data_IF_313706570766
#
_entry.id   IF_313706570766
#
_cell.length_a   1.000
_cell.length_b   1.000
_cell.length_c   1.000
_cell.angle_alpha   90.00
_cell.angle_beta   90.00
_cell.angle_gamma   90.00
#
_symmetry.space_group_name_H-M   'P 1'
#
loop_
_entity.id
_entity.type
_entity.pdbx_description
1 polymer ?
#
# COMPACT_ATOMS: atom_id res chain seq x y z
N UNK A 1 36.83 -32.31 -19.96
CA UNK A 1 37.47 -30.89 -19.99
C UNK A 1 36.61 -29.73 -20.34
N UNK A 2 36.31 -29.21 -18.92
CA UNK A 2 36.08 -27.95 -19.19
C UNK A 2 35.63 -27.26 -17.54
N UNK A 3 37.12 -26.79 -17.21
CA UNK A 3 36.94 -26.04 -16.09
C UNK A 3 36.23 -25.03 -15.73
N UNK A 4 36.05 -24.20 -14.43
CA UNK A 4 35.80 -23.20 -14.15
C UNK A 4 35.07 -22.07 -13.99
N UNK A 5 34.16 -21.84 -13.55
CA UNK A 5 33.56 -20.20 -13.04
C UNK A 5 33.12 -20.28 -11.82
N UNK A 6 33.41 -20.18 -11.22
CA UNK A 6 32.76 -19.77 -9.72
C UNK A 6 32.68 -17.84 -9.68
N UNK A 7 31.50 -17.87 -9.96
CA UNK A 7 31.22 -16.45 -9.51
C UNK A 7 30.36 -15.98 -8.57
N UNK A 8 31.58 -15.56 -7.54
CA UNK A 8 31.20 -14.76 -6.67
C UNK A 8 30.80 -13.52 -7.10
N UNK A 9 29.46 -12.76 -6.28
CA UNK A 9 29.29 -12.03 -5.62
C UNK A 9 27.51 -11.69 -5.11
N UNK A 10 27.44 -11.34 -4.69
CA UNK A 10 26.78 -9.83 -3.66
C UNK A 10 26.06 -10.43 -2.75
N UNK A 11 26.50 -9.95 -1.10
CA UNK A 11 25.75 -9.88 0.10
C UNK A 11 25.06 -8.71 -0.21
N UNK A 12 24.05 -8.78 -0.62
CA UNK A 12 22.95 -7.79 -0.24
C UNK A 12 22.71 -7.18 1.21
N UNK A 13 22.84 -6.49 1.66
CA UNK A 13 22.23 -5.54 2.90
C UNK A 13 20.95 -6.08 3.05
N UNK A 14 20.72 -7.17 4.32
CA UNK A 14 19.14 -7.36 4.40
C UNK A 14 17.93 -6.27 5.08
N UNK A 15 17.70 -5.47 3.77
CA UNK A 15 16.91 -4.42 4.18
C UNK A 15 15.44 -5.17 4.71
N UNK A 16 15.58 -4.28 6.29
CA UNK A 16 14.80 -4.56 7.33
C UNK A 16 13.26 -5.00 6.78
N UNK A 17 12.60 -6.24 6.33
CA UNK A 17 11.40 -6.11 5.44
C UNK A 17 10.50 -5.29 6.74
N UNK A 18 9.87 -3.93 6.37
CA UNK A 18 9.36 -2.53 6.87
C UNK A 18 7.45 -3.75 6.65
N UNK A 19 6.92 -4.28 7.62
CA UNK A 19 6.15 -4.86 7.60
C UNK A 19 5.02 -5.03 6.62
N UNK A 20 5.20 -6.20 5.67
CA UNK A 20 4.39 -6.41 4.17
C UNK A 20 3.28 -5.88 4.48
N UNK A 21 2.70 -4.86 3.62
CA UNK A 21 1.35 -4.17 4.25
C UNK A 21 0.10 -4.73 3.22
N UNK A 22 0.19 -6.13 3.92
CA UNK A 22 -0.04 -6.87 3.18
C UNK A 22 -1.64 -7.67 3.44
N UNK A 23 -2.62 -6.99 4.49
CA UNK A 23 -3.81 -6.77 4.95
C UNK A 23 -4.70 -6.52 3.74
N UNK A 24 -4.94 -7.23 2.96
CA UNK A 24 -6.36 -6.12 2.07
C UNK A 24 -7.76 -6.23 2.57
N UNK A 25 -7.58 -5.16 2.54
CA UNK A 25 -9.73 -5.08 2.76
C UNK A 25 -10.80 -4.41 2.50
N UNK A 26 -11.60 -5.73 2.34
CA UNK A 26 -12.22 -5.67 1.29
C UNK A 26 -13.69 -4.87 2.01
N UNK A 27 -14.37 -3.95 0.85
CA UNK A 27 -15.36 -2.88 1.89
C UNK A 27 -16.28 -2.76 0.73
N UNK A 28 -17.60 -3.17 0.76
CA UNK A 28 -18.86 -3.41 -0.41
C UNK A 28 -19.67 -1.85 0.25
N UNK A 29 -19.46 -1.25 -0.72
CA UNK A 29 -20.43 -0.08 -0.70
C UNK A 29 -21.52 0.31 -2.25
N UNK A 30 -21.93 1.01 -1.82
CA UNK A 30 -23.13 1.38 -3.02
C UNK A 30 -22.49 1.71 -4.65
N UNK A 31 -22.69 1.14 -5.57
CA UNK A 31 -21.85 1.40 -7.09
C UNK A 31 -21.86 3.01 -7.21
N UNK A 32 -22.86 3.62 -6.89
CA UNK A 32 -23.32 5.13 -7.14
C UNK A 32 -22.19 5.94 -6.08
N UNK A 33 -22.09 5.34 -4.75
CA UNK A 33 -21.35 6.30 -4.10
C UNK A 33 -19.42 5.70 -4.51
N UNK A 34 -19.42 4.90 -4.38
CA UNK A 34 -18.26 4.54 -5.32
C UNK A 34 -17.41 5.22 -6.51
N UNK A 35 -18.34 5.28 -8.05
CA UNK A 35 -18.24 6.03 -8.68
C UNK A 35 -18.29 7.62 -8.63
N UNK A 36 -18.63 8.33 -7.89
CA UNK A 36 -18.77 9.61 -6.91
C UNK A 36 -17.14 9.84 -6.61
N UNK A 37 -17.02 8.71 -5.88
CA UNK A 37 -15.66 8.64 -4.81
C UNK A 37 -14.51 8.42 -5.59
N UNK A 38 -14.38 7.23 -6.84
CA UNK A 38 -13.75 7.70 -7.58
C UNK A 38 -13.48 8.85 -8.74
N UNK A 39 -14.48 9.48 -9.09
CA UNK A 39 -14.35 10.89 -9.86
C UNK A 39 -13.47 12.20 -9.21
N UNK A 40 -14.33 12.14 -7.47
CA UNK A 40 -12.96 13.36 -6.91
C UNK A 40 -12.01 12.60 -7.01
N UNK A 41 -11.73 11.44 -6.63
CA UNK A 41 -10.27 11.00 -6.65
C UNK A 41 -8.94 11.57 -7.79
N UNK A 42 -10.10 10.85 -8.74
CA UNK A 42 -9.41 11.59 -10.52
C UNK A 42 -9.17 13.22 -10.23
N UNK A 43 -10.10 13.96 -10.10
CA UNK A 43 -10.24 15.71 -10.44
C UNK A 43 -8.82 15.92 -9.06
N UNK A 44 -8.93 15.22 -7.66
CA UNK A 44 -7.76 16.00 -6.97
C UNK A 44 -6.36 15.22 -7.38
N UNK A 45 -5.64 14.83 -8.48
CA UNK A 45 -5.08 13.77 -8.58
C UNK A 45 -4.47 12.63 -7.61
N UNK A 46 -5.57 11.77 -6.90
CA UNK A 46 -5.25 11.56 -5.82
C UNK A 46 -5.63 9.69 -6.45
N UNK A 47 -4.93 8.52 -5.68
CA UNK A 47 -5.97 7.44 -5.68
C UNK A 47 -7.14 7.28 -4.59
N UNK A 48 -7.70 6.49 -4.86
CA UNK A 48 -8.96 6.36 -4.00
C UNK A 48 -8.22 5.37 -2.95
N UNK A 49 -7.27 4.30 -3.12
CA UNK A 49 -6.31 4.06 -2.24
C UNK A 49 -5.32 4.21 -1.44
N UNK A 50 -5.21 5.51 -1.44
CA UNK A 50 -4.61 6.51 -0.88
C UNK A 50 -5.21 7.16 0.07
N UNK A 51 -6.74 7.70 -0.27
CA UNK A 51 -7.34 8.46 0.20
C UNK A 51 -8.54 7.91 1.63
N UNK A 52 -8.12 6.16 1.46
CA UNK A 52 -8.95 5.56 2.41
C UNK A 52 -7.86 5.14 3.32
N UNK A 53 -6.42 5.16 3.19
CA UNK A 53 -5.63 4.80 3.90
C UNK A 53 -5.42 6.19 4.57
N UNK A 54 -5.61 7.10 4.17
CA UNK A 54 -5.05 8.93 4.92
C UNK A 54 -6.44 8.54 5.89
N UNK A 55 -7.60 8.75 5.19
CA UNK A 55 -8.58 8.67 6.24
C UNK A 55 -8.58 7.61 7.25
N UNK A 56 -8.53 5.90 7.21
CA UNK A 56 -8.38 5.11 8.29
C UNK A 56 -7.64 5.80 9.43
N UNK A 57 -6.10 6.58 8.80
CA UNK A 57 -5.35 6.82 9.77
C UNK A 57 -5.43 7.97 10.28
N UNK A 58 -6.34 8.92 9.88
CA UNK A 58 -6.65 9.84 10.61
C UNK A 58 -7.93 9.69 11.75
N UNK A 59 -8.66 8.74 10.89
CA UNK A 59 -9.98 8.28 11.98
C UNK A 59 -9.20 7.83 13.37
N UNK A 60 -8.33 6.51 13.28
CA UNK A 60 -7.96 6.10 14.20
C UNK A 60 -7.02 6.80 15.20
N UNK A 61 -6.45 8.10 14.58
CA UNK A 61 -5.76 9.03 15.62
C UNK A 61 -6.59 9.69 16.22
N UNK A 62 -7.82 10.16 16.05
CA UNK A 62 -8.96 10.86 16.72
C UNK A 62 -9.41 9.86 17.54
N UNK A 63 -9.84 9.48 17.13
CA UNK A 63 -10.30 7.98 18.48
C UNK A 63 -9.80 7.06 19.33
N UNK A 64 -8.19 7.16 19.32
CA UNK A 64 -7.64 6.76 19.73
C UNK A 64 -6.58 7.49 21.28
N UNK A 65 -7.41 8.79 20.79
CA UNK A 65 -6.80 9.79 22.09
C UNK A 65 -7.84 9.41 23.14
N UNK A 66 -9.01 9.03 23.47
CA UNK A 66 -10.13 8.75 23.92
C UNK A 66 -9.65 7.28 24.62
#
# INVERSE_FOLDING_TARGET
MAADSISEKQLKPRKKKAGKKDSQLLIRINSAERDEFISLCEELDTSAAREVRKFIRNFVRTHKDD
#
